data_IF_750957582832
#
_entry.id   IF_750957582832
#
_cell.length_a   1.000
_cell.length_b   1.000
_cell.length_c   1.000
_cell.angle_alpha   90.00
_cell.angle_beta   90.00
_cell.angle_gamma   90.00
#
_symmetry.space_group_name_H-M   'P 1'
#
loop_
_entity.id
_entity.type
_entity.pdbx_description
1 polymer ?
#
# COMPACT_ATOMS: atom_id res chain seq x y z
N UNK A 1 19.54 1.58 35.10
CA UNK A 1 19.06 0.17 34.45
C UNK A 1 18.61 1.21 33.49
N UNK A 2 18.15 1.72 32.27
CA UNK A 2 17.60 2.55 31.66
C UNK A 2 16.41 1.88 30.58
N UNK A 3 15.12 1.92 30.86
CA UNK A 3 14.52 1.94 30.33
C UNK A 3 13.89 1.45 28.08
N UNK A 4 14.30 0.29 28.77
CA UNK A 4 14.09 -0.69 27.26
C UNK A 4 12.96 -0.63 26.80
N UNK A 5 12.00 -1.05 27.67
CA UNK A 5 10.80 -1.32 27.84
C UNK A 5 10.06 -0.28 26.99
N UNK A 6 9.76 0.92 27.49
CA UNK A 6 9.42 1.70 27.21
C UNK A 6 9.66 2.37 25.97
N UNK A 7 10.87 2.82 25.44
CA UNK A 7 11.49 2.88 23.83
C UNK A 7 10.78 2.16 23.14
N UNK A 8 10.79 1.05 23.30
CA UNK A 8 10.36 -0.45 21.75
C UNK A 8 8.91 -0.25 22.00
N UNK A 9 8.12 -0.06 22.80
CA UNK A 9 6.49 -0.06 22.29
C UNK A 9 6.17 1.58 21.93
N UNK A 10 6.81 2.30 22.07
CA UNK A 10 6.70 4.14 21.82
C UNK A 10 7.54 3.81 20.18
N UNK A 11 8.38 3.64 19.78
CA UNK A 11 8.35 2.71 18.53
C UNK A 11 7.77 1.86 17.51
N UNK A 12 7.02 0.85 17.94
CA UNK A 12 6.49 0.32 17.45
C UNK A 12 4.92 1.28 16.98
N UNK A 13 4.38 1.81 18.05
CA UNK A 13 3.41 2.88 18.11
C UNK A 13 3.64 3.80 17.03
N UNK A 14 4.82 4.09 16.84
CA UNK A 14 4.76 5.58 15.46
C UNK A 14 5.31 4.65 14.58
N UNK A 15 6.20 3.60 14.76
CA UNK A 15 5.91 2.74 12.67
C UNK A 15 4.36 2.34 12.60
N UNK A 16 3.59 1.99 13.76
CA UNK A 16 2.54 1.74 13.30
C UNK A 16 1.51 2.83 12.58
N UNK A 17 1.99 4.54 13.64
CA UNK A 17 1.21 5.25 12.72
C UNK A 17 1.78 5.75 11.85
N UNK A 18 2.98 5.59 11.13
CA UNK A 18 3.67 6.19 10.17
C UNK A 18 3.20 5.32 8.66
N UNK A 19 2.58 3.94 8.89
CA UNK A 19 2.27 2.48 8.22
C UNK A 19 1.13 3.57 8.06
N UNK A 20 0.10 3.47 8.53
CA UNK A 20 -1.33 4.14 8.30
C UNK A 20 -1.28 5.46 7.59
N UNK A 21 -0.67 6.16 8.09
CA UNK A 21 -0.65 7.56 7.05
C UNK A 21 -0.42 7.66 5.94
N UNK A 22 0.84 7.02 5.92
CA UNK A 22 1.34 6.38 4.05
C UNK A 22 0.38 5.63 3.71
N UNK A 23 -0.57 4.49 4.07
CA UNK A 23 -1.19 4.02 3.47
C UNK A 23 -2.47 4.38 3.17
N UNK A 24 -3.38 5.54 3.86
CA UNK A 24 -4.34 6.43 3.60
C UNK A 24 -3.79 7.11 2.60
N UNK A 25 -3.04 7.91 2.72
CA UNK A 25 -2.29 9.04 1.55
C UNK A 25 -2.34 8.52 0.33
N UNK A 26 -1.48 7.65 0.28
CA UNK A 26 -1.52 6.46 -1.25
C UNK A 26 -2.66 5.78 -1.33
N UNK A 27 -3.62 5.76 -0.60
CA UNK A 27 -4.38 4.82 -1.10
C UNK A 27 -5.32 5.99 -1.32
N UNK A 28 -5.92 7.62 -0.78
CA UNK A 28 -6.61 8.35 -1.27
C UNK A 28 -6.31 9.02 -2.58
N UNK A 29 -4.95 9.19 -2.66
CA UNK A 29 -4.16 9.27 -3.84
C UNK A 29 -4.99 8.45 -5.19
N UNK A 30 -4.56 6.98 -5.27
CA UNK A 30 -4.92 6.39 -6.34
C UNK A 30 -6.93 6.20 -6.08
N UNK A 31 -7.28 6.09 -5.20
CA UNK A 31 -8.88 6.28 -5.48
C UNK A 31 -9.33 7.51 -5.98
N UNK A 32 -8.87 8.67 -5.71
CA UNK A 32 -9.02 9.95 -6.59
C UNK A 32 -8.82 10.13 -7.89
N UNK A 33 -7.58 9.06 -8.22
CA UNK A 33 -7.04 9.06 -9.48
C UNK A 33 -7.90 7.96 -10.50
N UNK A 34 -8.41 7.00 -9.77
CA UNK A 34 -9.03 6.52 -10.80
C UNK A 34 -10.33 7.08 -10.70
N UNK A 35 -10.87 7.31 -9.63
CA UNK A 35 -12.17 8.12 -10.34
C UNK A 35 -12.49 9.65 -11.19
N UNK A 36 -11.43 10.12 -10.74
CA UNK A 36 -10.74 11.24 -11.80
C UNK A 36 -11.12 10.15 -13.57
N UNK A 37 -9.78 9.65 -13.61
CA UNK A 37 -9.56 8.48 -14.85
C UNK A 37 -11.04 8.35 -15.27
N UNK A 38 -11.96 7.75 -14.37
CA UNK A 38 -13.20 7.22 -14.91
C UNK A 38 -14.31 8.21 -15.38
N UNK A 39 -14.15 9.82 -14.93
CA UNK A 39 -14.94 10.53 -15.21
C UNK A 39 -14.46 11.13 -16.37
N UNK A 40 -13.38 11.34 -16.62
CA UNK A 40 -12.62 12.36 -17.87
C UNK A 40 -12.70 10.92 -18.79
N UNK A 41 -12.94 10.00 -18.82
CA UNK A 41 -12.47 8.84 -19.54
C UNK A 41 -14.30 8.57 -20.17
N UNK A 42 -15.46 9.00 -19.48
CA UNK A 42 -16.66 8.27 -19.65
C UNK A 42 -16.95 8.01 -21.21
N UNK A 43 -18.01 7.28 -21.10
CA UNK A 43 -17.95 6.71 -22.23
C UNK A 43 -16.78 6.44 -23.32
N UNK A 44 -16.18 5.87 -22.89
CA UNK A 44 -14.71 5.16 -23.91
C UNK A 44 -15.05 3.23 -23.02
N UNK A 45 -14.87 2.72 -24.01
CA UNK A 45 -14.51 1.25 -23.51
C UNK A 45 -13.38 0.98 -22.88
N UNK A 46 -13.25 0.75 -21.18
CA UNK A 46 -12.22 0.47 -20.75
C UNK A 46 -11.47 -0.43 -20.80
N UNK A 47 -10.17 -0.50 -21.19
CA UNK A 47 -9.49 -1.41 -21.88
C UNK A 47 -9.04 -2.38 -19.91
N UNK A 48 -8.71 -4.03 -20.92
CA UNK A 48 -8.79 -4.86 -19.47
C UNK A 48 -7.65 -4.65 -18.57
N UNK A 49 -6.61 -3.77 -18.59
CA UNK A 49 -5.56 -3.37 -18.31
C UNK A 49 -6.19 -2.64 -17.07
N UNK A 50 -6.87 -1.53 -17.30
CA UNK A 50 -7.51 -0.94 -16.35
C UNK A 50 -8.17 -1.25 -15.40
N UNK A 51 -8.89 -2.52 -15.31
CA UNK A 51 -9.75 -3.44 -14.58
C UNK A 51 -8.43 -4.13 -13.46
N UNK A 52 -7.95 -4.57 -14.14
CA UNK A 52 -6.48 -5.19 -13.70
C UNK A 52 -6.16 -4.09 -12.48
N UNK A 53 -5.71 -2.76 -12.72
CA UNK A 53 -5.01 -1.90 -12.44
C UNK A 53 -6.40 -1.44 -10.82
N UNK A 54 -7.67 -1.34 -11.33
CA UNK A 54 -8.88 -0.72 -10.38
C UNK A 54 -8.41 -1.77 -9.31
N UNK A 55 -8.72 -3.35 -9.66
CA UNK A 55 -8.53 -4.50 -8.70
C UNK A 55 -7.59 -4.63 -7.79
N UNK A 56 -5.97 -4.07 -8.30
CA UNK A 56 -4.54 -4.10 -7.73
C UNK A 56 -5.12 -3.27 -6.69
N UNK A 57 -5.20 -2.08 -6.83
CA UNK A 57 -5.60 -1.10 -5.84
C UNK A 57 -6.34 -1.27 -5.18
N UNK A 58 -7.57 -1.55 -5.46
CA UNK A 58 -8.63 -1.88 -4.75
C UNK A 58 -8.31 -2.92 -3.47
N UNK A 59 -7.49 -4.37 -3.93
CA UNK A 59 -6.79 -4.89 -2.76
C UNK A 59 -5.81 -4.28 -1.84
N UNK A 60 -5.07 -3.49 -2.20
CA UNK A 60 -4.26 -2.65 -1.64
C UNK A 60 -4.84 -1.80 -0.38
N UNK A 61 -6.02 -1.69 -0.68
CA UNK A 61 -6.75 -0.29 -0.40
C UNK A 61 -7.90 -1.27 1.21
N UNK A 62 -8.06 -2.64 0.23
CA UNK A 62 -8.55 -3.63 1.44
C UNK A 62 -7.72 -3.82 2.63
N UNK A 63 -6.30 -4.35 2.28
CA UNK A 63 -5.19 -4.67 3.05
C UNK A 63 -4.88 -3.26 4.26
N UNK A 64 -4.86 -2.11 3.72
CA UNK A 64 -4.61 -1.56 4.54
C UNK A 64 -5.64 -0.88 5.42
N UNK A 65 -7.12 -1.36 5.04
CA UNK A 65 -7.96 -0.96 5.89
C UNK A 65 -8.41 -2.31 7.09
N UNK A 66 -7.86 -3.65 6.52
CA UNK A 66 -7.40 -4.81 7.18
C UNK A 66 -6.34 -4.94 8.50
N UNK A 67 -5.46 -3.96 7.75
CA UNK A 67 -4.28 -3.91 9.05
C UNK A 67 -4.51 -2.83 9.81
N UNK A 68 -5.20 -1.96 9.78
CA UNK A 68 -6.25 -1.38 11.30
C UNK A 68 -6.20 -2.40 12.03
N UNK A 69 -6.92 -3.75 12.06
CA UNK A 69 -6.92 -4.24 13.30
C UNK A 69 -6.46 -5.58 13.33
N UNK A 70 -5.97 -6.65 12.07
CA UNK A 70 -5.05 -7.05 11.77
C UNK A 70 -3.57 -7.00 11.24
N UNK A 71 -2.89 -6.42 11.75
CA UNK A 71 -1.64 -5.91 10.99
C UNK A 71 -0.82 -6.73 10.15
N UNK A 72 -0.58 -8.42 11.20
CA UNK A 72 -0.24 -9.58 9.81
C UNK A 72 -0.43 -9.41 8.53
N UNK A 73 -2.09 -9.52 8.32
CA UNK A 73 -3.20 -10.12 7.84
C UNK A 73 -2.99 -8.95 6.39
N UNK A 74 -3.30 -7.44 6.86
CA UNK A 74 -3.09 -6.56 5.95
C UNK A 74 -2.09 -6.05 5.61
N UNK A 75 -1.03 -6.25 6.70
CA UNK A 75 0.38 -6.59 5.53
C UNK A 75 0.48 -7.47 5.23
N UNK A 76 0.41 -8.57 5.31
CA UNK A 76 1.02 -9.49 3.66
C UNK A 76 -0.24 -9.05 2.70
N UNK A 77 -1.50 -8.76 3.20
CA UNK A 77 -2.42 -8.19 1.44
C UNK A 77 -1.85 -6.88 0.97
N UNK A 78 -1.23 -6.12 1.59
CA UNK A 78 -0.31 -5.00 0.93
C UNK A 78 0.57 -5.40 0.20
N UNK A 79 1.30 -6.38 0.75
CA UNK A 79 3.01 -6.78 0.06
C UNK A 79 2.57 -7.49 -0.90
N UNK A 80 1.69 -7.95 -0.99
CA UNK A 80 1.64 -9.56 -2.01
C UNK A 80 1.26 -8.43 -3.30
N UNK A 81 -0.04 -7.65 -2.72
CA UNK A 81 -0.69 -6.79 -4.24
C UNK A 81 0.31 -5.58 -4.52
N UNK A 82 1.13 -4.82 -3.75
CA UNK A 82 1.72 -3.92 -4.16
C UNK A 82 3.23 -4.56 -4.81
N UNK A 83 3.49 -5.75 -4.81
CA UNK A 83 4.52 -6.21 -5.84
C UNK A 83 3.79 -6.61 -6.53
N UNK A 84 2.67 -7.64 -6.93
CA UNK A 84 1.31 -7.42 -8.09
C UNK A 84 1.73 -5.86 -9.15
N UNK A 85 1.06 -5.26 -8.61
CA UNK A 85 1.25 -3.83 -8.84
C UNK A 85 2.66 -3.24 -9.66
N UNK A 86 3.98 -3.73 -8.36
CA UNK A 86 4.79 -3.11 -9.08
C UNK A 86 5.22 -3.79 -10.48
N UNK A 87 4.92 -4.87 -10.47
CA UNK A 87 5.24 -5.89 -11.73
C UNK A 87 4.25 -5.48 -12.67
N UNK A 88 3.01 -5.15 -12.85
CA UNK A 88 2.01 -4.99 -13.15
C UNK A 88 2.31 -3.40 -14.11
N UNK A 89 2.76 -2.63 -13.34
CA UNK A 89 2.91 -1.06 -13.84
C UNK A 89 4.46 -1.17 -14.69
N UNK A 90 5.42 -2.03 -14.56
CA UNK A 90 6.58 -2.34 -15.20
C UNK A 90 5.92 -3.02 -16.43
N UNK A 91 5.21 -3.64 -16.33
CA UNK A 91 5.16 -4.56 -17.79
C UNK A 91 4.34 -3.23 -18.52
N UNK A 92 3.41 -2.80 -18.06
CA UNK A 92 2.41 -1.83 -18.84
C UNK A 92 2.49 -0.13 -19.29
N UNK A 93 4.07 -0.18 -18.27
CA UNK A 93 4.69 1.15 -18.74
C UNK A 93 5.48 1.16 -19.95
N UNK A 94 4.98 1.78 -21.20
CA UNK A 94 5.74 1.85 -22.09
C UNK A 94 7.21 2.70 -22.24
N UNK A 95 7.41 3.76 -21.75
CA UNK A 95 8.43 4.46 -21.24
C UNK A 95 9.00 4.65 -19.93
N UNK A 96 9.77 4.87 -19.16
CA UNK A 96 10.50 5.03 -17.63
C UNK A 96 9.81 3.92 -16.63
N UNK A 97 9.77 2.44 -17.07
CA UNK A 97 8.83 1.44 -16.51
C UNK A 97 9.39 1.42 -14.84
N UNK A 98 11.14 2.33 -14.17
CA UNK A 98 11.17 1.80 -13.26
C UNK A 98 10.61 3.06 -12.70
N UNK A 99 10.15 4.31 -13.08
CA UNK A 99 9.67 5.43 -12.28
C UNK A 99 7.99 5.02 -12.39
N UNK A 100 7.42 4.44 -13.49
CA UNK A 100 5.81 3.78 -13.18
C UNK A 100 6.06 2.76 -11.89
N UNK A 101 6.98 2.01 -11.48
CA UNK A 101 6.78 1.06 -10.90
C UNK A 101 7.08 1.58 -9.13
N UNK A 102 8.05 2.79 -9.34
CA UNK A 102 8.07 3.35 -8.01
C UNK A 102 7.67 4.44 -7.47
N UNK A 103 6.25 4.90 -8.56
CA UNK A 103 5.32 5.54 -8.07
C UNK A 103 4.03 4.83 -7.96
N UNK A 104 3.67 3.66 -8.07
CA UNK A 104 2.90 3.04 -8.30
C UNK A 104 2.54 2.23 -7.14
N UNK A 105 3.16 0.72 -7.60
CA UNK A 105 3.52 -0.11 -6.08
C UNK A 105 4.56 0.02 -5.37
N UNK A 106 5.15 0.84 -5.30
CA UNK A 106 6.37 1.02 -3.81
C UNK A 106 5.80 1.52 -3.33
N UNK A 107 4.91 2.87 -3.16
CA UNK A 107 4.65 3.54 -1.63
C UNK A 107 3.83 2.59 -0.80
N UNK A 108 2.90 2.02 -1.92
CA UNK A 108 1.95 0.53 -0.85
C UNK A 108 2.86 -0.51 -0.49
N UNK A 109 4.56 -0.91 -0.99
CA UNK A 109 5.09 -1.90 -0.49
C UNK A 109 5.71 -1.22 0.77
N UNK A 110 5.96 -0.02 1.00
CA UNK A 110 6.51 0.65 1.95
C UNK A 110 5.42 0.50 3.05
N UNK A 111 4.59 0.52 2.98
CA UNK A 111 3.07 0.77 4.04
C UNK A 111 2.84 -0.47 4.39
N UNK A 112 3.02 -1.90 3.34
CA UNK A 112 2.88 -3.00 3.99
C UNK A 112 4.05 -3.22 4.53
N UNK A 113 5.31 -3.10 4.23
CA UNK A 113 6.62 -3.92 5.17
C UNK A 113 6.45 -3.30 6.56
N UNK A 114 5.83 -1.88 6.81
CA UNK A 114 5.82 -1.48 7.91
C UNK A 114 5.15 -1.87 8.66
N UNK A 115 3.84 -2.38 8.37
CA UNK A 115 2.47 -3.19 9.49
C UNK A 115 3.37 -4.32 9.80
N UNK A 116 4.41 -4.82 8.97
CA UNK A 116 4.86 -6.26 9.10
C UNK A 116 5.74 -6.39 9.79
N UNK A 117 6.95 -5.01 10.13
CA UNK A 117 7.26 -4.37 10.61
C UNK A 117 7.13 -4.33 12.12
N UNK A 118 6.11 -3.36 12.35
CA UNK A 118 4.88 -2.99 13.54
C UNK A 118 4.71 -4.33 14.22
N UNK A 119 4.15 -5.20 13.53
CA UNK A 119 3.65 -6.47 13.90
C UNK A 119 4.52 -7.66 14.75
N UNK A 120 5.79 -7.89 13.94
CA UNK A 120 6.84 -7.80 14.35
C UNK A 120 7.64 -7.96 15.72
N UNK A 121 7.68 -6.29 16.29
CA UNK A 121 8.31 -5.86 17.27
C UNK A 121 7.12 -5.49 18.50
N UNK A 122 5.96 -5.73 17.72
CA UNK A 122 4.69 -6.25 18.62
C UNK A 122 4.54 -6.98 19.84
N UNK A 123 5.22 -8.59 18.70
CA UNK A 123 5.44 -9.44 19.61
C UNK A 123 6.34 -9.42 20.27
N UNK A 124 7.54 -9.10 20.25
CA UNK A 124 8.72 -9.21 21.09
C UNK A 124 8.85 -8.07 22.27
N UNK A 125 8.16 -7.67 22.67
CA UNK A 125 7.62 -6.71 23.93
C UNK A 125 6.34 -7.74 24.68
#
# INVERSE_FOLDING_TARGET
>A
MKNISNSNDRTAKRIRWAARVIGIIIGAFWTISLIASSIAEFGTPVPIEGFILAGLITINMAGVIIAWWKEKIGGIIIVTAAAALCTFSYIEAGHNKILAMLFSGFPFLISGILFLISWWRSKKV
#
